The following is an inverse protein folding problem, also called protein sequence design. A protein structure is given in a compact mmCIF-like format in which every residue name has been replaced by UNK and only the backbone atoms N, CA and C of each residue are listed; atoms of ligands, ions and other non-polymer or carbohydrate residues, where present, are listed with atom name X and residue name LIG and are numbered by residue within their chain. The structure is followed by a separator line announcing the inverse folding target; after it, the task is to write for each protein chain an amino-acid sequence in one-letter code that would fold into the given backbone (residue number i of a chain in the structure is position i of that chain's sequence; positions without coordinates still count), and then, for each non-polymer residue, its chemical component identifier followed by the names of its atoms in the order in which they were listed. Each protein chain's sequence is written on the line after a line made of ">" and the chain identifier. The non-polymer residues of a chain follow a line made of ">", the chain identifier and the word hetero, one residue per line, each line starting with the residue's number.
data_IF_223011612065
#
_entry.id   IF_223011612065
#
_cell.length_a   1.000
_cell.length_b   1.000
_cell.length_c   1.000
_cell.angle_alpha   90.00
_cell.angle_beta   90.00
_cell.angle_gamma   90.00
#
_symmetry.space_group_name_H-M   'P 1'
#
loop_
_entity.id
_entity.type
_entity.pdbx_description
1 polymer ?
#
# COMPACT_ATOMS: atom_id res chain seq x y z
N UNK A 1 52.73 -11.86 -54.90
CA UNK A 1 51.83 -10.96 -54.28
C UNK A 1 50.29 -11.52 -53.90
N UNK A 2 50.57 -10.94 -52.31
CA UNK A 2 49.37 -11.25 -51.25
C UNK A 2 48.22 -10.48 -50.80
N UNK A 3 47.19 -11.45 -51.79
CA UNK A 3 45.85 -10.64 -51.64
C UNK A 3 45.52 -11.16 -50.38
N UNK A 4 45.07 -9.82 -49.54
CA UNK A 4 44.49 -10.09 -48.07
C UNK A 4 43.12 -9.57 -48.22
N UNK A 5 42.34 -10.61 -47.78
CA UNK A 5 40.39 -10.83 -47.56
C UNK A 5 40.48 -9.94 -45.96
N UNK A 6 39.82 -8.96 -46.52
CA UNK A 6 39.20 -8.04 -45.03
C UNK A 6 37.90 -8.43 -44.76
N UNK A 7 37.86 -9.30 -43.81
CA UNK A 7 36.30 -9.86 -43.30
C UNK A 7 35.60 -8.46 -42.46
N UNK A 8 34.66 -7.78 -43.52
CA UNK A 8 34.05 -6.55 -42.61
C UNK A 8 33.34 -7.67 -41.38
N UNK A 9 33.12 -7.40 -40.20
CA UNK A 9 32.14 -7.72 -39.10
C UNK A 9 31.15 -6.51 -38.81
N UNK A 10 29.89 -6.82 -39.42
CA UNK A 10 28.63 -5.46 -39.36
C UNK A 10 28.56 -6.21 -38.10
N UNK A 11 28.83 -5.21 -37.03
CA UNK A 11 27.88 -5.32 -36.00
C UNK A 11 26.34 -4.74 -35.84
N UNK A 12 25.91 -5.54 -36.01
CA UNK A 12 24.22 -5.68 -35.81
C UNK A 12 23.63 -5.08 -34.37
N UNK A 13 23.43 -3.61 -34.11
CA UNK A 13 23.04 -3.07 -33.23
C UNK A 13 21.71 -3.44 -32.52
N UNK A 14 21.40 -4.23 -31.35
CA UNK A 14 20.14 -5.00 -31.18
C UNK A 14 19.86 -3.51 -30.08
N UNK A 15 19.11 -2.76 -30.46
CA UNK A 15 18.31 -1.85 -29.77
C UNK A 15 17.14 -2.24 -29.07
N UNK A 16 17.82 -2.70 -27.85
CA UNK A 16 16.94 -3.26 -26.91
C UNK A 16 15.37 -1.78 -27.14
N UNK A 17 14.56 -2.41 -27.47
CA UNK A 17 13.05 -1.75 -26.98
C UNK A 17 12.83 -1.46 -25.24
N UNK A 18 13.36 -1.15 -24.97
CA UNK A 18 12.92 -0.51 -22.72
C UNK A 18 11.56 -1.35 -22.92
N UNK A 19 10.90 -2.03 -22.40
CA UNK A 19 9.18 -1.81 -22.25
C UNK A 19 9.23 -1.03 -21.46
N UNK A 20 8.60 0.07 -21.46
CA UNK A 20 7.88 1.17 -21.11
C UNK A 20 6.70 0.40 -20.22
N UNK A 21 6.80 0.46 -18.73
CA UNK A 21 5.26 0.06 -18.46
C UNK A 21 4.55 0.95 -18.39
N UNK A 22 4.01 1.06 -19.68
CA UNK A 22 3.28 2.21 -20.39
C UNK A 22 1.48 2.02 -19.16
N UNK A 23 1.19 2.67 -18.15
CA UNK A 23 -0.06 3.23 -17.96
C UNK A 23 -0.95 3.44 -18.83
N UNK A 24 -1.92 2.67 -18.93
CA UNK A 24 -2.95 3.86 -20.09
C UNK A 24 -3.48 5.08 -19.58
N UNK A 25 -3.22 5.80 -19.18
CA UNK A 25 -3.36 7.40 -18.96
C UNK A 25 -2.87 8.18 -19.47
N UNK A 26 -3.88 8.76 -20.52
CA UNK A 26 -3.53 9.94 -21.27
C UNK A 26 -3.02 10.95 -20.82
N UNK A 27 -3.23 10.99 -19.44
CA UNK A 27 -2.96 12.45 -18.33
C UNK A 27 -1.64 12.03 -17.79
N UNK A 28 -1.41 11.68 -17.63
CA UNK A 28 -0.19 10.90 -16.74
C UNK A 28 1.15 11.83 -17.14
N UNK A 29 1.67 12.59 -15.97
CA UNK A 29 3.08 13.46 -16.72
C UNK A 29 3.87 12.30 -15.49
N UNK A 30 4.88 12.18 -15.90
CA UNK A 30 6.25 11.56 -15.32
C UNK A 30 6.82 12.70 -14.55
N UNK A 31 7.18 12.47 -13.05
CA UNK A 31 7.69 13.13 -11.90
C UNK A 31 9.16 13.02 -11.70
N UNK A 32 10.29 13.94 -11.66
CA UNK A 32 11.30 13.38 -11.50
C UNK A 32 11.94 13.36 -9.74
N UNK A 33 12.11 12.53 -9.47
CA UNK A 33 12.64 11.79 -7.96
C UNK A 33 13.88 12.75 -7.84
N UNK A 34 13.77 13.32 -6.36
CA UNK A 34 15.03 13.99 -5.85
C UNK A 34 16.16 12.80 -5.31
N UNK A 35 15.60 11.92 -5.43
CA UNK A 35 16.28 11.19 -4.42
C UNK A 35 15.88 9.33 -4.85
N UNK A 36 16.38 8.53 -3.89
CA UNK A 36 15.79 7.28 -3.11
C UNK A 36 14.89 7.15 -2.06
N UNK A 37 13.69 6.31 -2.34
CA UNK A 37 13.07 6.18 -1.12
C UNK A 37 12.32 4.52 -1.08
N UNK A 38 12.41 4.18 0.59
CA UNK A 38 11.92 2.96 1.28
C UNK A 38 10.68 2.99 1.83
N UNK A 39 9.95 4.56 1.81
CA UNK A 39 8.94 5.13 2.43
C UNK A 39 8.10 5.56 1.62
N UNK A 40 6.36 5.53 1.68
CA UNK A 40 5.87 6.29 0.56
C UNK A 40 4.92 6.64 1.49
N UNK A 41 4.26 8.32 1.30
CA UNK A 41 3.29 8.42 2.07
C UNK A 41 2.31 9.34 1.04
N UNK A 42 1.33 9.09 1.43
CA UNK A 42 -0.18 9.61 0.23
C UNK A 42 -1.29 9.88 0.63
N UNK A 43 -1.49 10.94 0.42
CA UNK A 43 -2.61 11.58 1.14
C UNK A 43 -3.62 12.36 -0.06
N UNK A 44 -5.03 12.72 0.48
CA UNK A 44 -5.87 14.09 -0.22
C UNK A 44 -6.39 13.32 -1.42
N UNK A 45 -7.38 11.87 -1.31
CA UNK A 45 -7.65 11.57 -1.84
C UNK A 45 -7.45 11.00 -3.39
N UNK A 46 -5.86 10.61 -3.15
CA UNK A 46 -5.33 10.36 -4.39
C UNK A 46 -5.50 8.35 -4.36
N UNK A 47 -5.95 8.47 -5.53
CA UNK A 47 -5.11 6.54 -5.96
C UNK A 47 -3.86 6.58 -6.47
N UNK A 48 -3.47 5.52 -5.27
CA UNK A 48 -1.69 4.86 -5.62
C UNK A 48 -2.07 3.76 -6.13
N UNK A 49 -1.77 3.58 -7.25
CA UNK A 49 -0.92 2.32 -7.98
C UNK A 49 0.25 2.36 -7.74
N UNK A 50 0.81 0.90 -7.06
CA UNK A 50 1.80 0.72 -6.64
C UNK A 50 2.24 -0.63 -7.56
N UNK A 51 3.82 -0.24 -7.98
CA UNK A 51 3.94 -1.48 -8.39
C UNK A 51 5.76 -1.96 -8.22
N UNK A 52 5.70 -3.17 -7.76
CA UNK A 52 7.06 -3.83 -7.08
C UNK A 52 8.27 -4.18 -8.61
N UNK A 53 9.32 -3.48 -8.62
CA UNK A 53 10.07 -3.98 -9.60
C UNK A 53 11.66 -3.25 -9.28
N UNK A 54 12.49 -3.51 -9.94
CA UNK A 54 13.90 -2.81 -10.21
C UNK A 54 14.37 -1.65 -10.43
N UNK A 55 13.35 -0.72 -10.88
CA UNK A 55 13.15 0.80 -10.64
C UNK A 55 12.74 1.59 -10.28
N UNK A 56 12.67 2.60 -9.54
CA UNK A 56 12.13 3.82 -8.98
C UNK A 56 11.39 4.88 -9.95
N UNK A 57 10.29 4.72 -9.79
CA UNK A 57 9.78 6.09 -10.84
C UNK A 57 8.40 6.48 -10.45
N UNK A 58 7.83 7.91 -10.43
CA UNK A 58 6.85 8.05 -10.24
C UNK A 58 6.38 8.69 -11.61
N UNK A 59 4.89 8.42 -11.80
CA UNK A 59 3.98 9.01 -12.58
C UNK A 59 2.78 9.79 -11.83
N UNK A 60 2.30 10.57 -12.33
CA UNK A 60 0.39 11.57 -11.61
C UNK A 60 -0.52 11.60 -12.80
N UNK A 61 -1.61 11.88 -12.09
CA UNK A 61 -2.61 12.24 -13.43
C UNK A 61 -3.91 12.55 -12.83
N UNK A 62 -4.05 13.82 -13.57
CA UNK A 62 -5.57 14.27 -12.77
C UNK A 62 -6.36 14.57 -14.03
N UNK A 63 -7.91 14.36 -13.53
CA UNK A 63 -8.64 14.85 -15.01
C UNK A 63 -8.77 16.09 -15.67
N UNK A 64 -7.96 17.28 -15.14
CA UNK A 64 -8.13 17.87 -15.60
C UNK A 64 -6.37 18.85 -15.62
N UNK A 65 -5.93 19.31 -16.65
CA UNK A 65 -4.23 19.77 -16.08
C UNK A 65 -4.16 20.85 -15.05
N UNK A 66 -5.20 21.79 -14.36
CA UNK A 66 -5.27 22.77 -13.75
C UNK A 66 -5.36 21.69 -12.42
N UNK A 67 -4.97 20.85 -12.28
CA UNK A 67 -5.00 20.37 -11.00
C UNK A 67 -3.45 19.66 -10.57
N UNK A 68 -2.59 19.97 -11.67
CA UNK A 68 -1.00 19.61 -11.56
C UNK A 68 -0.45 20.47 -10.70
N UNK A 69 -0.87 21.81 -10.95
CA UNK A 69 -0.11 22.46 -10.02
C UNK A 69 0.22 22.47 -8.84
N UNK A 70 -1.49 21.82 -8.19
CA UNK A 70 -1.37 21.63 -6.79
C UNK A 70 -1.02 20.33 -6.56
N UNK A 71 -0.51 19.42 -7.03
CA UNK A 71 -0.14 17.80 -6.78
C UNK A 71 1.53 17.84 -6.93
N UNK A 72 1.47 17.56 -5.80
CA UNK A 72 2.71 17.57 -4.85
C UNK A 72 3.10 16.14 -5.26
N UNK A 73 4.57 16.22 -5.57
CA UNK A 73 5.34 14.91 -5.24
C UNK A 73 7.29 14.83 -4.44
N UNK A 74 7.66 14.70 -3.51
CA UNK A 74 8.75 14.78 -3.19
C UNK A 74 9.46 13.87 -2.30
N UNK A 75 10.65 13.88 -2.33
CA UNK A 75 11.14 12.47 -1.56
C UNK A 75 11.66 13.43 -0.28
N UNK A 76 11.79 13.06 1.02
CA UNK A 76 12.36 13.75 1.86
C UNK A 76 12.22 12.79 2.86
N UNK A 77 13.75 12.48 3.49
CA UNK A 77 14.38 11.73 4.73
C UNK A 77 13.69 9.86 3.91
N UNK A 78 14.17 10.12 2.76
CA UNK A 78 13.91 8.32 1.86
C UNK A 78 12.31 8.38 2.12
N UNK A 79 11.42 8.92 1.97
CA UNK A 79 9.95 9.20 2.09
C UNK A 79 9.73 9.70 1.03
N UNK A 80 8.74 8.90 -0.21
CA UNK A 80 7.91 9.57 -0.75
C UNK A 80 6.88 10.00 -0.79
N UNK A 81 6.32 11.19 -0.71
CA UNK A 81 5.41 12.22 0.01
C UNK A 81 4.19 12.42 -1.17
N UNK A 82 3.49 12.42 -1.41
CA UNK A 82 2.50 12.50 -2.64
C UNK A 82 1.08 12.92 -2.31
N UNK A 83 0.66 14.17 -2.36
CA UNK A 83 -0.32 14.98 -1.99
C UNK A 83 -0.49 15.89 -2.80
N UNK A 84 -2.00 16.83 -2.54
CA UNK A 84 -2.72 17.56 -3.35
C UNK A 84 -2.35 18.63 -2.05
N UNK A 85 -1.74 19.83 -2.31
CA UNK A 85 -1.98 21.38 -1.92
C UNK A 85 -3.02 22.12 -2.14
N UNK A 86 -3.85 22.24 -0.88
CA UNK A 86 -4.81 23.31 -0.96
C UNK A 86 -5.82 23.43 0.00
N UNK A 87 -6.50 24.93 0.36
CA UNK A 87 -6.92 25.17 1.72
C UNK A 87 -9.02 24.50 1.60
N UNK A 88 -9.38 24.31 0.57
CA UNK A 88 -10.46 24.34 0.68
C UNK A 88 -11.13 22.70 0.69
N UNK A 89 -11.34 22.80 1.86
CA UNK A 89 -12.04 21.54 2.66
C UNK A 89 -13.38 21.74 2.31
N UNK A 90 -13.73 21.74 0.56
CA UNK A 90 -15.54 20.97 0.27
C UNK A 90 -15.28 19.88 0.02
N UNK A 91 -15.63 18.68 0.51
CA UNK A 91 -15.42 17.35 0.11
C UNK A 91 -16.55 16.83 -1.31
N UNK A 92 -17.22 17.73 -1.39
CA UNK A 92 -17.36 18.11 -3.24
C UNK A 92 -16.72 18.34 -4.07
N UNK A 93 -15.30 18.60 -3.99
CA UNK A 93 -14.41 18.47 -4.91
C UNK A 93 -13.60 16.87 -5.28
N UNK A 94 -13.15 15.70 -4.66
CA UNK A 94 -12.52 15.24 -5.11
C UNK A 94 -12.52 14.14 -6.00
N UNK A 95 -13.36 13.67 -6.37
CA UNK A 95 -14.53 12.83 -6.72
C UNK A 95 -14.10 13.67 -8.46
N UNK A 96 -14.32 15.00 -8.60
CA UNK A 96 -14.13 15.71 -9.51
C UNK A 96 -12.47 15.95 -10.46
N UNK A 97 -11.46 15.57 -9.11
CA UNK A 97 -10.53 15.66 -9.74
C UNK A 97 -9.59 14.62 -10.23
N UNK A 98 -10.18 13.47 -9.79
CA UNK A 98 -9.17 12.02 -9.88
C UNK A 98 -7.70 12.06 -9.94
N UNK A 99 -7.30 12.08 -8.90
CA UNK A 99 -6.14 11.85 -8.72
C UNK A 99 -5.34 10.48 -8.54
N UNK A 100 -4.42 10.40 -9.43
CA UNK A 100 -3.73 9.36 -9.92
C UNK A 100 -2.05 9.34 -8.95
N UNK A 101 -1.51 8.74 -8.46
CA UNK A 101 -0.01 8.40 -8.67
C UNK A 101 0.45 6.90 -9.15
N UNK A 102 1.22 6.77 -10.40
CA UNK A 102 1.66 5.57 -10.34
C UNK A 102 3.34 5.36 -10.27
N UNK A 103 3.41 4.33 -9.57
CA UNK A 103 4.90 4.29 -8.62
C UNK A 103 5.50 2.98 -8.64
N UNK A 104 6.51 3.35 -9.01
CA UNK A 104 7.37 1.89 -9.06
C UNK A 104 8.53 1.87 -8.16
N UNK A 105 8.66 0.76 -7.09
CA UNK A 105 9.68 0.97 -6.38
C UNK A 105 9.97 -0.68 -5.90
N UNK A 106 11.38 -0.17 -5.94
CA UNK A 106 12.59 -1.70 -5.42
C UNK A 106 12.82 -2.32 -3.91
N UNK A 107 12.42 -1.29 -2.97
CA UNK A 107 12.25 -1.68 -1.65
C UNK A 107 11.21 -0.78 -1.06
N UNK A 108 10.16 -1.29 0.16
CA UNK A 108 9.52 -0.36 0.60
C UNK A 108 9.52 -1.17 1.91
N UNK A 109 9.44 -0.38 3.37
CA UNK A 109 9.76 -0.38 4.86
C UNK A 109 8.27 0.42 5.10
N UNK A 110 7.92 1.37 4.85
CA UNK A 110 6.96 2.12 5.01
C UNK A 110 5.84 2.65 4.49
N UNK A 111 4.98 2.28 4.36
CA UNK A 111 3.26 2.67 3.81
C UNK A 111 2.16 3.45 4.26
N UNK A 112 2.01 4.73 4.46
CA UNK A 112 1.38 5.49 5.17
C UNK A 112 0.56 6.14 4.27
N UNK A 113 -1.02 6.54 4.34
CA UNK A 113 -2.16 6.62 3.42
C UNK A 113 -2.99 7.42 4.92
N UNK A 114 -3.32 8.24 4.02
CA UNK A 114 -4.17 8.97 5.12
C UNK A 114 -5.19 10.18 4.08
N UNK A 115 -6.51 11.05 4.56
CA UNK A 115 -7.19 12.12 3.75
C UNK A 115 -7.93 11.20 2.99
N UNK A 116 -8.49 9.97 2.79
CA UNK A 116 -9.06 9.51 1.52
C UNK A 116 -8.14 8.86 0.40
N UNK A 117 -6.62 9.07 0.50
CA UNK A 117 -6.15 8.26 -0.18
C UNK A 117 -6.54 6.99 -0.44
N UNK A 118 -6.47 6.06 -1.61
CA UNK A 118 -6.71 4.92 -1.67
C UNK A 118 -5.24 3.98 -2.27
N UNK A 119 -4.62 2.79 -1.59
CA UNK A 119 -3.60 2.44 -2.40
C UNK A 119 -4.05 1.22 -2.84
N UNK A 120 -3.44 0.82 -4.18
CA UNK A 120 -3.61 -0.54 -5.14
C UNK A 120 -2.14 -0.92 -5.81
N UNK A 121 -1.89 -2.17 -5.05
CA UNK A 121 -0.74 -2.83 -5.28
C UNK A 121 -1.31 -3.31 -6.73
N UNK A 122 -0.18 -3.05 -8.30
CA UNK A 122 -0.42 -4.20 -9.07
C UNK A 122 0.27 -5.48 -9.42
N UNK A 123 -0.30 -6.27 -8.34
CA UNK A 123 0.01 -7.47 -8.19
C UNK A 123 0.35 -7.30 -6.59
N UNK A 124 1.17 -8.85 -6.38
CA UNK A 124 1.99 -9.18 -4.76
C UNK A 124 2.74 -8.28 -4.82
N UNK A 125 2.75 -7.86 -3.52
CA UNK A 125 3.92 -7.16 -2.60
C UNK A 125 4.67 -7.78 -1.81
N UNK A 126 5.67 -8.59 -2.48
CA UNK A 126 6.76 -9.02 -1.81
C UNK A 126 7.50 -8.89 -0.98
N UNK A 127 7.36 -8.62 0.50
CA UNK A 127 8.58 -7.64 1.12
C UNK A 127 8.81 -8.37 2.78
N UNK A 128 9.61 -8.59 3.07
CA UNK A 128 10.40 -9.02 4.15
C UNK A 128 9.60 -8.32 5.37
N UNK A 129 9.94 -7.29 5.35
CA UNK A 129 9.04 -6.63 6.48
C UNK A 129 8.25 -5.36 6.24
N UNK A 130 6.96 -4.67 6.45
CA UNK A 130 6.71 -4.19 6.14
C UNK A 130 5.41 -3.18 7.41
N UNK A 131 5.47 -1.65 7.88
CA UNK A 131 4.86 -1.05 8.70
C UNK A 131 4.24 -0.39 7.53
N UNK A 132 2.38 -0.59 7.97
CA UNK A 132 1.52 0.00 7.33
C UNK A 132 0.55 1.15 7.78
N UNK A 133 0.10 2.26 7.79
CA UNK A 133 -0.88 3.15 8.18
C UNK A 133 -1.70 3.34 8.13
N UNK A 134 -3.23 3.38 7.80
CA UNK A 134 -3.94 3.82 7.04
C UNK A 134 -4.76 4.50 8.32
N UNK A 135 -5.25 5.78 8.14
CA UNK A 135 -5.87 7.06 8.82
C UNK A 135 -7.24 7.64 7.82
N UNK A 136 -8.01 8.28 8.53
CA UNK A 136 -8.45 9.29 7.74
C UNK A 136 -9.41 8.50 6.44
N UNK A 137 -10.11 7.56 6.55
CA UNK A 137 -10.93 7.40 5.50
C UNK A 137 -9.88 6.47 4.46
N UNK A 138 -8.82 6.53 4.60
CA UNK A 138 -7.11 5.74 3.69
C UNK A 138 -7.87 4.16 3.44
N UNK A 139 -7.43 3.54 2.49
CA UNK A 139 -7.92 2.39 1.88
C UNK A 139 -6.50 1.63 1.44
N UNK A 140 -6.64 0.34 1.33
CA UNK A 140 -5.52 -0.37 0.81
C UNK A 140 -6.77 -1.95 0.45
N UNK A 141 -6.46 -2.12 -1.12
CA UNK A 141 -6.86 -3.11 -1.53
C UNK A 141 -5.78 -4.22 -2.46
N UNK A 142 -5.51 -5.02 -1.78
CA UNK A 142 -4.38 -5.79 -2.65
C UNK A 142 -3.89 -7.04 -2.10
N UNK A 143 -3.03 -7.94 -2.84
CA UNK A 143 -2.07 -9.25 -2.15
C UNK A 143 -0.91 -8.79 -2.18
N UNK A 144 -0.53 -9.69 -1.07
CA UNK A 144 0.78 -9.34 -0.32
C UNK A 144 1.30 -10.79 -0.18
N UNK A 145 2.84 -11.16 0.09
CA UNK A 145 3.70 -12.12 0.61
C UNK A 145 4.37 -11.54 1.57
N UNK A 146 4.49 -11.07 2.64
CA UNK A 146 4.99 -10.67 3.92
C UNK A 146 5.57 -11.41 5.17
N UNK A 147 6.86 -11.32 5.44
CA UNK A 147 7.33 -12.13 6.46
C UNK A 147 6.66 -11.38 7.36
N UNK A 148 7.36 -9.86 7.56
CA UNK A 148 6.52 -9.15 8.79
C UNK A 148 5.61 -8.29 8.36
N UNK A 149 4.85 -8.03 8.40
CA UNK A 149 3.28 -6.88 8.25
C UNK A 149 2.76 -6.60 10.37
N UNK A 150 3.29 -4.88 10.19
CA UNK A 150 2.64 -4.09 11.11
C UNK A 150 1.82 -3.11 10.31
N UNK A 151 0.19 -3.23 10.65
CA UNK A 151 -0.96 -2.91 10.47
C UNK A 151 -1.45 -1.88 11.39
N UNK A 152 -1.47 -0.55 11.38
CA UNK A 152 -2.15 0.50 12.06
C UNK A 152 -3.43 0.99 11.49
N UNK A 153 -4.36 1.41 12.09
CA UNK A 153 -5.74 2.05 11.34
C UNK A 153 -6.38 2.47 12.43
N UNK A 154 -6.86 3.56 11.77
CA UNK A 154 -8.01 4.85 12.55
C UNK A 154 -8.71 5.15 11.70
N UNK A 155 -9.72 6.09 12.23
CA UNK A 155 -10.75 7.00 11.88
C UNK A 155 -11.27 6.65 10.40
N UNK A 156 -12.63 5.43 10.80
CA UNK A 156 -13.05 4.82 9.49
C UNK A 156 -11.84 4.12 8.09
N UNK A 157 -10.37 4.19 8.37
CA UNK A 157 -10.08 3.55 7.62
C UNK A 157 -10.36 2.14 7.42
N UNK A 158 -9.74 1.75 5.61
CA UNK A 158 -10.81 -0.07 5.31
C UNK A 158 -9.24 -0.56 5.09
N UNK A 159 -8.80 -1.97 4.99
CA UNK A 159 -7.90 -2.21 4.47
C UNK A 159 -8.52 -3.82 4.03
N UNK A 160 -8.64 -4.34 3.16
CA UNK A 160 -8.70 -5.19 2.18
C UNK A 160 -7.62 -6.25 1.55
N UNK A 161 -7.28 -7.21 2.28
CA UNK A 161 -5.77 -8.13 1.44
C UNK A 161 -6.00 -9.39 1.61
N UNK A 162 -5.11 -9.94 0.90
CA UNK A 162 -4.87 -10.94 0.54
C UNK A 162 -3.53 -12.07 0.26
N UNK A 163 -3.63 -12.75 0.35
CA UNK A 163 -2.14 -13.60 -0.20
C UNK A 163 -1.22 -14.29 1.93
N UNK A 164 -0.46 -14.09 1.62
CA UNK A 164 0.20 -14.73 2.54
C UNK A 164 0.97 -13.82 3.60
N UNK A 165 1.22 -14.12 5.33
CA UNK A 165 2.32 -13.33 5.81
C UNK A 165 2.31 -14.55 6.93
N UNK A 166 3.64 -14.37 7.33
CA UNK A 166 4.37 -15.41 8.62
C UNK A 166 3.96 -14.46 10.01
N UNK A 167 4.59 -13.27 10.36
CA UNK A 167 3.96 -12.70 11.67
C UNK A 167 3.01 -11.22 11.17
N UNK A 168 1.89 -10.90 12.13
CA UNK A 168 0.92 -10.19 11.71
C UNK A 168 0.56 -9.35 12.99
N UNK A 169 0.85 -8.18 13.23
CA UNK A 169 0.38 -7.25 13.92
C UNK A 169 -0.54 -6.15 13.08
N UNK A 170 -1.54 -6.43 14.10
CA UNK A 170 -2.47 -5.13 14.05
C UNK A 170 -3.57 -4.72 14.87
N UNK A 171 -3.40 -3.39 14.86
CA UNK A 171 -3.71 -2.34 16.09
C UNK A 171 -5.33 -1.15 15.60
N UNK A 172 -6.23 -1.67 15.81
CA UNK A 172 -7.48 -0.92 14.80
C UNK A 172 -8.31 -0.24 15.93
N UNK A 173 -8.57 0.96 15.51
CA UNK A 173 -9.60 1.95 16.59
C UNK A 173 -10.24 2.47 15.77
N UNK A 174 -11.44 3.46 15.99
CA UNK A 174 -11.97 4.10 15.84
C UNK A 174 -13.15 4.52 14.72
N UNK A 175 -13.58 3.22 14.70
CA UNK A 175 -14.43 2.58 13.35
C UNK A 175 -13.75 2.20 12.25
N UNK A 176 -12.07 1.83 12.20
CA UNK A 176 -11.96 1.34 11.10
C UNK A 176 -11.56 -0.21 10.72
N UNK A 177 -11.28 -0.72 9.92
CA UNK A 177 -11.93 -2.00 9.43
C UNK A 177 -10.78 -3.28 8.65
N UNK A 178 -10.39 -4.11 9.60
CA UNK A 178 -9.25 -4.99 8.90
C UNK A 178 -9.70 -6.35 8.25
N UNK A 179 -9.80 -5.97 7.13
CA UNK A 179 -10.45 -7.62 6.45
C UNK A 179 -9.37 -8.11 5.58
N UNK A 180 -9.53 -9.17 6.52
CA UNK A 180 -8.11 -10.24 5.65
C UNK A 180 -8.31 -11.45 5.77
N UNK A 181 -9.53 -12.26 6.18
CA UNK A 181 -9.95 -13.26 5.52
C UNK A 181 -8.96 -14.43 4.49
N UNK A 182 -8.75 -13.60 3.95
CA UNK A 182 -8.08 -14.24 2.34
C UNK A 182 -6.51 -14.49 2.94
N UNK A 183 -6.55 -13.37 3.58
CA UNK A 183 -4.67 -14.02 4.04
C UNK A 183 -4.32 -14.46 4.61
N UNK A 184 -3.42 -15.36 4.69
CA UNK A 184 -2.93 -17.14 5.41
C UNK A 184 -2.14 -15.77 6.00
N UNK A 185 -2.52 -16.06 7.47
CA UNK A 185 -1.42 -16.18 8.53
C UNK A 185 -1.00 -16.88 9.24
N UNK A 186 0.44 -16.93 9.89
CA UNK A 186 0.63 -17.93 10.69
C UNK A 186 0.68 -17.15 12.44
N UNK A 187 1.13 -16.47 12.81
CA UNK A 187 0.96 -15.65 13.86
C UNK A 187 0.37 -14.60 13.93
N UNK A 188 -0.51 -14.19 14.87
CA UNK A 188 -1.31 -13.12 14.50
C UNK A 188 -1.14 -12.44 16.59
N UNK A 189 -0.80 -10.99 16.28
CA UNK A 189 -1.34 -10.02 17.38
C UNK A 189 -2.22 -8.91 17.00
N UNK A 190 -3.13 -9.01 17.38
CA UNK A 190 -4.40 -8.02 17.32
C UNK A 190 -5.56 -7.50 17.99
N UNK A 191 -4.96 -6.53 17.79
CA UNK A 191 -6.05 -5.01 18.71
C UNK A 191 -6.84 -4.49 18.31
N UNK A 192 -8.36 -4.41 18.75
CA UNK A 192 -9.47 -3.70 17.99
C UNK A 192 -9.82 -3.07 19.15
N UNK A 193 -10.12 -1.78 19.35
CA UNK A 193 -10.47 -0.79 20.19
C UNK A 193 -11.47 0.29 19.85
N UNK A 194 -12.56 0.91 20.38
CA UNK A 194 -13.55 2.35 19.81
C UNK A 194 -14.27 2.08 18.52
N UNK A 195 -14.94 0.51 18.95
CA UNK A 195 -15.78 0.46 17.63
C UNK A 195 -14.74 -0.02 16.12
N UNK A 196 -13.37 -0.24 16.11
CA UNK A 196 -12.65 -0.87 15.42
C UNK A 196 -13.03 -2.26 15.46
N UNK A 197 -12.62 -2.64 13.93
CA UNK A 197 -13.01 -4.17 13.45
C UNK A 197 -12.01 -4.99 12.84
N UNK A 198 -11.78 -6.40 13.27
CA UNK A 198 -10.70 -7.17 12.30
C UNK A 198 -11.28 -8.57 11.95
N UNK A 199 -10.71 -9.01 11.01
CA UNK A 199 -11.73 -10.14 10.20
C UNK A 199 -9.97 -10.75 9.63
N UNK A 200 -9.38 -11.96 10.51
CA UNK A 200 -8.12 -12.38 10.32
C UNK A 200 -8.45 -13.96 10.33
N UNK A 201 -7.82 -14.70 8.98
CA UNK A 201 -7.07 -16.07 9.51
C UNK A 201 -6.07 -16.56 10.25
N UNK A 202 -6.38 -17.18 10.88
CA UNK A 202 -4.54 -17.33 11.40
C UNK A 202 -4.30 -19.17 11.78
N UNK A 203 -3.44 -19.78 11.53
CA UNK A 203 -3.12 -21.02 11.65
C UNK A 203 -2.38 -21.05 12.16
N UNK A 204 -1.27 -20.92 13.58
CA UNK A 204 -0.72 -21.38 14.36
C UNK A 204 -0.83 -21.11 15.84
N UNK A 205 -0.65 -19.36 15.58
CA UNK A 205 -1.00 -19.03 17.20
C UNK A 205 -1.86 -17.34 16.97
N UNK A 206 -2.37 -16.88 17.63
CA UNK A 206 -3.66 -16.15 17.83
C UNK A 206 -3.52 -15.21 19.22
N UNK A 207 -2.84 -13.99 19.65
CA UNK A 207 -2.96 -13.11 20.53
C UNK A 207 -3.72 -11.88 20.40
N UNK A 208 -5.36 -11.94 20.70
CA UNK A 208 -6.38 -11.05 20.60
C UNK A 208 -6.93 -9.82 21.42
N UNK A 209 -6.73 -8.91 21.49
CA UNK A 209 -7.51 -7.66 22.76
C UNK A 209 -8.18 -7.08 21.81
N UNK A 210 -9.46 -7.23 22.89
CA UNK A 210 -10.57 -6.38 22.07
C UNK A 210 -10.97 -5.34 23.50
N UNK A 211 -11.41 -4.05 22.92
CA UNK A 211 -11.86 -3.21 24.26
C UNK A 211 -12.78 -2.08 23.55
N UNK A 212 -13.49 -1.30 24.52
CA UNK A 212 -14.37 -0.15 23.76
C UNK A 212 -15.24 -0.66 22.56
N UNK A 213 -15.93 -1.58 23.00
CA UNK A 213 -16.48 -1.98 21.70
C UNK A 213 -15.93 -2.33 20.08
N UNK A 214 -14.45 -2.53 20.30
CA UNK A 214 -13.70 -3.36 19.20
C UNK A 214 -14.08 -4.91 18.67
N UNK A 215 -14.28 -5.27 18.08
CA UNK A 215 -14.18 -6.26 17.60
C UNK A 215 -13.18 -7.35 16.72
N UNK A 216 -13.29 -8.44 17.03
CA UNK A 216 -12.11 -9.13 16.42
C UNK A 216 -12.81 -10.85 15.97
N UNK A 217 -13.05 -11.36 14.10
CA UNK A 217 -13.36 -12.15 13.91
C UNK A 217 -12.15 -12.85 13.86
N UNK A 218 -11.95 -14.41 13.97
CA UNK A 218 -11.07 -15.06 13.47
C UNK A 218 -11.44 -16.63 13.09
N UNK A 219 -10.83 -16.66 11.65
CA UNK A 219 -10.93 -18.38 11.53
C UNK A 219 -9.45 -19.08 11.48
N UNK A 220 -9.46 -20.03 11.12
CA UNK A 220 -8.29 -21.23 11.07
C UNK A 220 -8.20 -21.50 12.42
N UNK A 221 -7.05 -22.73 12.79
CA UNK A 221 -7.01 -23.68 13.56
C UNK A 221 -5.97 -23.48 14.64
N UNK A 222 -5.90 -21.61 14.92
CA UNK A 222 -4.42 -21.20 16.08
C UNK A 222 -5.06 -21.94 17.50
N UNK A 223 -4.00 -21.65 17.83
CA UNK A 223 -4.00 -22.07 19.42
C UNK A 223 -4.06 -20.36 19.93
N UNK A 224 -4.92 -19.95 20.91
CA UNK A 224 -4.96 -18.97 21.62
C UNK A 224 -3.90 -18.93 22.76
N UNK A 225 -2.99 -17.72 22.45
CA UNK A 225 -1.87 -17.45 23.20
C UNK A 225 -2.40 -16.60 24.38
N UNK A 226 -3.00 -15.15 24.17
CA UNK A 226 -3.57 -13.78 24.81
C UNK A 226 -4.79 -13.73 24.16
N UNK A 227 -5.82 -13.82 25.60
CA UNK A 227 -7.50 -13.12 25.37
C UNK A 227 -7.65 -12.35 26.28
N UNK A 228 -7.74 -10.96 26.21
CA UNK A 228 -8.35 -9.85 26.73
C UNK A 228 -9.09 -9.14 25.86
N UNK A 229 -10.39 -9.45 26.60
CA UNK A 229 -11.94 -8.47 26.19
C UNK A 229 -12.52 -7.47 27.42
N UNK A 230 -12.35 -6.59 27.38
CA UNK A 230 -13.09 -5.96 27.84
C UNK A 230 -13.74 -4.18 27.53
N UNK A 231 -14.44 -3.76 28.43
CA UNK A 231 -14.89 -2.35 28.16
C UNK A 231 -16.21 -2.48 27.09
N UNK A 232 -17.23 -3.40 26.75
CA UNK A 232 -18.05 -4.10 25.35
C UNK A 232 -17.15 -4.27 24.14
N UNK A 233 -16.07 -4.70 24.12
CA UNK A 233 -15.23 -5.72 23.24
C UNK A 233 -15.74 -7.03 23.13
N UNK A 234 -15.55 -7.58 21.75
CA UNK A 234 -15.61 -8.88 21.40
C UNK A 234 -14.56 -9.23 20.86
N UNK A 235 -14.44 -10.99 20.83
CA UNK A 235 -13.53 -11.54 20.37
C UNK A 235 -14.60 -13.11 19.79
N UNK A 236 -14.53 -13.19 18.50
CA UNK A 236 -15.31 -14.64 17.95
C UNK A 236 -14.65 -15.41 16.99
N UNK A 237 -14.83 -16.46 17.32
CA UNK A 237 -14.43 -17.39 16.14
C UNK A 237 -15.40 -17.29 14.92
N UNK A 238 -15.53 -17.30 13.65
CA UNK A 238 -16.38 -17.21 12.30
C UNK A 238 -16.33 -18.64 11.79
#
# INVERSE_FOLDING_TARGET
>A
MKQSFIFLFTLISFTSFAQDSTFNDANAEKRTLSGSFNAIEVSTGIDLYLTQGNEEAIAVSASDPKYMEHYKTEVVDGTLKIYYEGTSVTWVGSEKRKLKAYVSFKTLEKLHASSGASVLPQGTLSINKLDANFSSGASFKGAVNINQLDVSQSSGSSVDISGKSSELKIDVSSGAIFKGYDLATDFCDAKASSGGGVRISVKKELSAKASSGGGIHYKGAAVIKDLNVSSGGSVKKA
#
